data_IF_865076177982
#
_entry.id   IF_865076177982
#
_cell.length_a   1.000
_cell.length_b   1.000
_cell.length_c   1.000
_cell.angle_alpha   90.00
_cell.angle_beta   90.00
_cell.angle_gamma   90.00
#
_symmetry.space_group_name_H-M   'P 1'
#
loop_
_entity.id
_entity.type
_entity.pdbx_description
1 polymer ?
#
# COMPACT_ATOMS: atom_id res chain seq x y z
N UNK A 1 15.22 8.11 4.30
CA UNK A 1 14.15 7.72 3.75
C UNK A 1 13.92 6.30 3.54
N UNK A 2 12.85 6.00 4.61
CA UNK A 2 12.99 4.29 4.55
C UNK A 2 11.66 4.27 3.15
N UNK A 3 12.37 3.60 1.78
CA UNK A 3 11.68 3.25 1.01
C UNK A 3 10.73 1.85 1.28
N UNK A 4 10.19 1.50 1.86
CA UNK A 4 8.93 0.61 1.90
C UNK A 4 8.72 0.13 0.45
N UNK A 5 9.14 -0.72 -0.31
CA UNK A 5 8.82 -1.41 -1.44
C UNK A 5 8.67 -2.70 -0.90
N UNK A 6 7.55 -2.61 -0.83
CA UNK A 6 6.48 -4.17 -0.88
C UNK A 6 7.29 -5.13 -2.25
N UNK A 7 7.75 -5.75 -2.48
CA UNK A 7 7.62 -6.66 -3.22
C UNK A 7 7.26 -7.94 -2.63
N UNK A 8 6.40 -8.58 -3.43
CA UNK A 8 5.48 -9.90 -3.63
C UNK A 8 6.19 -11.10 -3.27
N UNK A 9 8.14 -11.08 -3.26
CA UNK A 9 9.08 -12.21 -3.06
C UNK A 9 9.68 -11.77 -1.61
N UNK A 10 9.65 -11.00 -1.01
CA UNK A 10 9.83 -10.67 0.16
C UNK A 10 9.50 -11.19 1.24
N UNK A 11 8.05 -11.60 1.14
CA UNK A 11 6.90 -12.60 1.70
C UNK A 11 7.70 -13.93 2.05
N UNK A 12 8.21 -14.56 1.03
CA UNK A 12 8.62 -15.78 0.78
C UNK A 12 9.82 -15.61 1.49
N UNK A 13 10.84 -15.01 1.45
CA UNK A 13 12.20 -15.34 1.55
C UNK A 13 12.19 -15.67 3.11
N UNK A 14 11.49 -15.33 4.30
CA UNK A 14 11.44 -15.23 5.73
C UNK A 14 12.25 -14.13 5.99
N UNK A 15 12.33 -13.12 5.44
CA UNK A 15 13.15 -11.72 6.00
C UNK A 15 12.65 -10.50 6.70
N UNK A 16 10.75 -10.85 6.41
CA UNK A 16 10.12 -9.90 7.35
C UNK A 16 9.51 -10.74 8.75
N UNK A 17 9.92 -10.16 9.88
CA UNK A 17 9.39 -10.72 11.17
C UNK A 17 9.19 -9.22 11.30
N UNK A 18 8.40 -9.60 12.73
CA UNK A 18 7.28 -8.72 13.55
C UNK A 18 8.36 -8.47 14.79
N UNK A 19 9.67 -7.63 15.07
CA UNK A 19 10.27 -7.42 16.13
C UNK A 19 11.56 -6.04 15.37
N UNK A 20 12.31 -6.02 15.91
CA UNK A 20 12.73 -4.80 15.74
C UNK A 20 14.25 -5.30 15.66
N UNK A 21 14.60 -6.33 14.72
CA UNK A 21 15.32 -6.48 14.34
C UNK A 21 15.35 -7.43 12.77
N UNK A 22 14.04 -6.77 12.31
CA UNK A 22 13.34 -7.54 10.43
C UNK A 22 14.09 -6.15 9.96
N UNK A 23 14.93 -6.85 9.10
CA UNK A 23 15.48 -6.07 7.89
C UNK A 23 14.93 -5.57 7.13
N UNK A 24 13.69 -5.99 6.97
CA UNK A 24 12.73 -5.21 5.99
C UNK A 24 11.43 -4.86 6.60
N UNK A 25 11.14 -3.67 6.34
CA UNK A 25 9.76 -3.27 7.19
C UNK A 25 9.13 -3.11 5.49
N UNK A 26 7.93 -3.37 5.50
CA UNK A 26 6.65 -3.51 4.62
C UNK A 26 5.55 -2.98 4.92
N UNK A 27 4.37 -3.45 4.19
CA UNK A 27 3.12 -3.27 5.11
C UNK A 27 2.77 -4.11 6.02
N UNK A 28 3.18 -5.56 5.69
CA UNK A 28 3.62 -6.64 6.68
C UNK A 28 3.06 -6.52 8.12
N UNK A 29 4.32 -6.08 8.12
CA UNK A 29 5.05 -5.66 9.68
C UNK A 29 5.26 -4.13 10.10
N UNK A 30 4.29 -3.35 9.33
CA UNK A 30 4.28 -1.30 9.41
C UNK A 30 4.37 -1.28 11.28
N UNK A 31 3.76 -2.15 11.54
CA UNK A 31 3.11 -2.07 13.20
C UNK A 31 5.11 -2.28 14.17
N UNK A 32 6.04 -2.99 13.35
CA UNK A 32 7.00 -2.89 14.11
C UNK A 32 7.99 -1.47 14.19
N UNK A 33 7.61 -0.85 13.06
CA UNK A 33 8.01 0.19 12.56
C UNK A 33 7.82 1.79 13.63
N UNK A 34 6.33 1.45 13.39
CA UNK A 34 5.67 2.46 14.49
C UNK A 34 5.99 2.60 15.99
N UNK A 35 6.04 0.92 16.78
CA UNK A 35 6.15 0.16 18.18
C UNK A 35 8.23 0.60 18.07
N UNK A 36 8.80 0.45 16.71
CA UNK A 36 10.14 1.03 17.47
C UNK A 36 10.38 2.41 17.20
N UNK A 37 9.45 3.26 16.76
CA UNK A 37 9.51 4.62 16.95
C UNK A 37 8.90 5.23 18.51
N UNK A 38 8.28 4.88 19.02
CA UNK A 38 7.45 4.58 20.03
C UNK A 38 8.27 4.60 21.72
N UNK A 39 9.81 3.66 21.01
CA UNK A 39 10.34 3.87 22.36
C UNK A 39 10.90 4.90 23.06
N UNK A 40 11.24 5.12 24.11
CA UNK A 40 11.55 6.14 24.66
C UNK A 40 12.67 7.28 24.51
N UNK A 41 13.75 6.89 23.62
CA UNK A 41 14.93 7.13 23.38
C UNK A 41 14.60 7.99 21.70
N UNK A 42 13.26 7.73 21.50
CA UNK A 42 13.29 8.13 19.77
C UNK A 42 11.58 9.19 19.53
N UNK A 43 10.98 9.13 21.03
CA UNK A 43 10.22 10.36 21.37
C UNK A 43 10.86 11.70 20.91
N UNK A 44 9.98 12.76 20.81
CA UNK A 44 10.11 14.09 20.86
C UNK A 44 10.30 14.80 21.94
N UNK A 45 11.13 16.05 22.08
CA UNK A 45 11.80 16.44 23.07
C UNK A 45 10.37 16.58 24.22
N UNK A 46 9.04 16.27 23.46
CA UNK A 46 7.85 16.77 24.43
C UNK A 46 7.22 15.34 24.93
N UNK A 47 8.06 14.31 24.52
CA UNK A 47 7.54 12.99 25.14
C UNK A 47 6.50 12.26 23.83
N UNK A 48 6.64 13.03 22.67
CA UNK A 48 4.92 12.10 21.85
C UNK A 48 5.87 11.49 20.76
N UNK A 49 5.28 10.61 20.63
CA UNK A 49 5.98 9.58 19.67
C UNK A 49 5.53 10.58 18.66
N UNK A 50 6.58 10.13 17.63
CA UNK A 50 7.11 10.85 16.29
C UNK A 50 6.17 10.35 14.93
N UNK A 51 5.05 10.52 14.34
CA UNK A 51 4.61 10.35 13.63
C UNK A 51 5.25 10.19 12.27
N UNK A 52 4.52 9.17 10.96
CA UNK A 52 5.62 8.84 10.20
C UNK A 52 4.32 9.53 8.88
N UNK A 53 5.09 9.72 7.48
CA UNK A 53 4.55 10.32 6.75
C UNK A 53 4.89 9.15 5.49
N UNK A 54 3.73 8.39 4.95
CA UNK A 54 4.86 7.44 4.08
C UNK A 54 4.74 8.00 2.37
N UNK A 55 5.78 8.70 2.07
CA UNK A 55 6.19 9.51 1.17
C UNK A 55 5.85 8.93 -0.20
N UNK A 56 6.07 7.61 -0.77
CA UNK A 56 6.17 7.29 -2.02
C UNK A 56 6.00 5.73 -2.12
N UNK A 57 4.97 5.32 -2.13
CA UNK A 57 4.20 4.05 -2.17
C UNK A 57 3.07 3.49 -3.25
N UNK A 58 3.63 2.83 -3.65
CA UNK A 58 2.84 1.79 -5.13
C UNK A 58 2.79 0.53 -4.95
N UNK A 59 2.11 0.17 -5.67
CA UNK A 59 1.88 -1.52 -6.02
C UNK A 59 2.10 -1.16 -7.77
N UNK A 60 3.04 -2.03 -8.27
CA UNK A 60 3.09 -2.82 -10.10
C UNK A 60 1.84 -3.49 -10.25
N UNK A 61 1.26 -3.13 -11.33
CA UNK A 61 0.57 -4.00 -11.94
C UNK A 61 0.97 -5.09 -12.99
N UNK A 62 2.19 -4.74 -13.02
CA UNK A 62 3.07 -5.60 -13.88
C UNK A 62 3.55 -6.93 -13.27
N UNK A 63 3.97 -7.84 -13.38
CA UNK A 63 5.18 -9.16 -12.59
C UNK A 63 6.08 -9.71 -14.05
N UNK A 64 7.26 -9.88 -13.78
CA UNK A 64 8.00 -10.84 -14.91
C UNK A 64 7.45 -12.20 -14.48
N UNK A 65 7.10 -12.52 -13.85
CA UNK A 65 6.46 -14.28 -13.75
C UNK A 65 4.90 -14.20 -13.65
N UNK A 66 3.64 -12.81 -13.50
CA UNK A 66 2.26 -13.20 -14.02
C UNK A 66 1.78 -12.37 -15.06
N UNK A 67 2.75 -11.13 -15.72
CA UNK A 67 2.43 -10.76 -16.95
C UNK A 67 1.48 -9.68 -16.20
N UNK A 68 0.40 -9.67 -16.84
CA UNK A 68 -0.82 -8.14 -16.28
C UNK A 68 -1.31 -8.35 -14.97
N UNK A 69 -1.19 -8.11 -13.86
CA UNK A 69 -1.83 -8.48 -12.47
C UNK A 69 -2.66 -7.06 -12.13
N UNK A 70 -3.35 -6.21 -12.07
CA UNK A 70 -4.57 -5.44 -11.78
C UNK A 70 -4.94 -5.55 -10.51
N UNK A 71 -5.49 -6.85 -10.86
CA UNK A 71 -6.70 -7.00 -9.58
C UNK A 71 -5.70 -7.67 -8.27
N UNK A 72 -4.41 -7.86 -8.95
CA UNK A 72 -3.32 -8.03 -7.35
C UNK A 72 -3.14 -6.89 -7.06
N UNK A 73 -2.57 -5.48 -7.77
CA UNK A 73 -2.29 -4.24 -7.40
C UNK A 73 -3.53 -3.54 -6.85
N UNK A 74 -4.72 -3.48 -7.10
CA UNK A 74 -5.41 -2.87 -6.47
C UNK A 74 -5.68 -3.75 -4.87
N UNK A 75 -5.69 -5.10 -4.92
CA UNK A 75 -5.91 -5.85 -3.57
C UNK A 75 -4.86 -5.30 -2.69
N UNK A 76 -3.49 -5.44 -3.11
CA UNK A 76 -2.18 -4.78 -2.57
C UNK A 76 -2.67 -3.06 -1.70
N UNK A 77 -3.21 -2.54 -2.83
CA UNK A 77 -3.80 -1.50 -2.06
C UNK A 77 -4.72 -1.51 -1.23
N UNK A 78 -5.70 -2.32 -1.56
CA UNK A 78 -6.57 -2.44 -0.12
C UNK A 78 -6.12 -3.06 1.03
N UNK A 79 -5.37 -3.37 1.44
CA UNK A 79 -4.68 -3.97 2.08
C UNK A 79 -3.83 -3.36 2.92
N UNK A 80 -2.83 -2.57 1.77
CA UNK A 80 -2.02 -1.16 2.55
C UNK A 80 -2.57 -0.05 3.27
N UNK A 81 -3.78 -0.08 2.50
CA UNK A 81 -4.56 1.05 3.15
C UNK A 81 -5.35 0.92 4.45
N UNK A 82 -5.59 -0.25 4.50
CA UNK A 82 -6.06 -0.58 6.06
C UNK A 82 -5.41 -1.05 7.23
N UNK A 83 -3.81 -0.87 6.95
CA UNK A 83 -2.90 -1.12 7.57
C UNK A 83 -2.43 0.10 7.96
N UNK A 84 -2.14 1.19 6.93
CA UNK A 84 -2.22 2.43 7.37
C UNK A 84 -3.51 3.32 8.45
N UNK A 85 -3.89 3.20 7.94
CA UNK A 85 -5.57 3.49 8.39
C UNK A 85 -5.70 3.21 9.84
N UNK A 86 -5.69 1.76 10.25
CA UNK A 86 -5.27 0.93 11.88
C UNK A 86 -4.12 1.69 12.30
N UNK A 87 -3.27 2.40 12.34
CA UNK A 87 -2.30 2.78 12.67
C UNK A 87 -2.04 3.95 13.01
N UNK A 88 -2.34 4.49 14.48
CA UNK A 88 -2.42 5.89 14.47
C UNK A 88 -1.31 6.86 14.92
N UNK A 89 -0.07 6.12 14.24
CA UNK A 89 1.04 6.66 13.90
C UNK A 89 1.56 7.31 12.81
N UNK A 90 0.85 7.02 11.73
CA UNK A 90 0.89 7.19 10.37
C UNK A 90 -0.13 8.87 10.10
N UNK A 91 -0.09 9.62 9.77
CA UNK A 91 -0.69 10.80 9.38
C UNK A 91 -0.85 10.65 7.95
N UNK A 92 0.23 10.13 7.05
CA UNK A 92 -0.05 10.12 4.87
C UNK A 92 0.21 8.46 4.60
N UNK A 93 -0.42 8.39 3.62
CA UNK A 93 0.05 7.54 2.56
C UNK A 93 0.03 7.90 1.05
N UNK A 94 1.09 8.73 0.84
CA UNK A 94 0.95 9.20 -0.62
C UNK A 94 1.36 8.28 -1.84
N UNK A 95 0.53 7.50 -2.50
CA UNK A 95 0.00 7.05 -3.42
C UNK A 95 1.19 7.61 -4.84
N UNK A 96 2.23 6.44 -5.20
CA UNK A 96 3.20 7.31 -6.48
C UNK A 96 2.41 5.77 -7.33
N UNK A 97 1.73 6.15 -8.65
CA UNK A 97 1.19 7.75 -9.11
C UNK A 97 -0.10 7.58 -9.66
N UNK A 98 -0.40 8.29 -9.86
CA UNK A 98 -1.66 8.82 -10.71
C UNK A 98 -2.02 8.30 -12.20
N UNK A 99 -0.55 8.35 -13.32
CA UNK A 99 -0.73 8.21 -14.51
C UNK A 99 0.71 7.44 -14.47
N UNK A 100 0.64 5.86 -15.09
CA UNK A 100 2.19 5.27 -15.78
C UNK A 100 2.97 6.64 -16.26
N UNK A 101 4.50 6.27 -16.03
CA UNK A 101 5.27 6.83 -16.49
C UNK A 101 5.92 5.79 -17.49
N UNK A 102 6.13 6.33 -19.23
CA UNK A 102 6.63 5.17 -20.14
C UNK A 102 7.90 4.85 -19.83
N UNK A 103 8.40 5.39 -19.52
CA UNK A 103 10.12 4.88 -19.20
C UNK A 103 9.65 4.00 -17.84
N UNK A 104 9.12 3.63 -16.89
CA UNK A 104 8.79 2.99 -16.10
C UNK A 104 8.04 1.66 -16.74
N UNK A 105 7.04 1.48 -17.58
CA UNK A 105 6.46 0.65 -17.89
C UNK A 105 7.50 -0.02 -19.09
N UNK A 106 8.08 0.87 -20.00
CA UNK A 106 9.75 -0.30 -20.52
C UNK A 106 10.43 -1.08 -19.43
N UNK A 107 10.15 -0.71 -18.38
CA UNK A 107 11.34 -1.24 -17.49
C UNK A 107 10.33 -2.58 -16.67
N UNK A 108 9.14 -2.31 -16.94
CA UNK A 108 8.14 -3.47 -16.96
C UNK A 108 7.56 -3.29 -15.33
N UNK A 109 7.52 -1.72 -14.79
CA UNK A 109 6.66 -1.19 -13.65
C UNK A 109 4.90 -0.64 -14.19
N UNK A 110 3.90 -0.58 -13.55
CA UNK A 110 3.09 0.13 -13.68
C UNK A 110 2.54 0.39 -12.45
N UNK A 111 2.79 1.94 -11.97
CA UNK A 111 2.06 1.69 -10.28
C UNK A 111 0.87 2.58 -10.53
N UNK A 112 0.63 3.26 -12.15
CA UNK A 112 -0.47 4.09 -11.41
C UNK A 112 -1.85 3.13 -11.59
N UNK A 113 -2.68 4.85 -11.38
CA UNK A 113 -4.02 4.45 -11.13
C UNK A 113 -4.77 4.56 -12.79
N UNK A 114 -4.26 4.96 -13.72
CA UNK A 114 -4.61 5.08 -15.41
C UNK A 114 -3.05 4.43 -15.96
N UNK A 115 -3.54 3.70 -16.91
CA UNK A 115 -2.62 3.25 -17.85
C UNK A 115 -2.03 4.34 -18.63
N UNK A 116 -1.13 4.75 -18.83
CA UNK A 116 -0.34 5.52 -20.23
C UNK A 116 -0.51 5.37 -21.49
N UNK A 117 -0.50 6.37 -21.87
CA UNK A 117 -0.01 6.26 -23.77
C UNK A 117 1.21 5.48 -23.89
N UNK A 118 1.62 4.67 -24.84
CA UNK A 118 3.16 4.22 -24.79
C UNK A 118 3.37 5.06 -26.45
N UNK A 119 2.22 5.96 -27.64
CA UNK A 119 2.48 6.22 -28.33
C UNK A 119 2.79 7.33 -28.73
N UNK A 120 3.31 8.15 -27.24
CA UNK A 120 3.29 9.79 -27.12
C UNK A 120 5.46 9.60 -26.49
N UNK A 121 6.07 8.76 -26.83
CA UNK A 121 7.33 9.03 -26.25
C UNK A 121 7.65 9.07 -24.72
N UNK A 122 7.78 9.85 -23.74
CA UNK A 122 8.28 10.11 -22.43
C UNK A 122 6.70 10.80 -21.96
N UNK A 123 5.90 11.50 -22.56
CA UNK A 123 4.60 12.79 -22.12
C UNK A 123 4.11 11.39 -21.22
N UNK A 124 3.25 11.66 -20.47
CA UNK A 124 2.36 11.15 -19.50
C UNK A 124 0.82 11.82 -19.58
N UNK A 125 0.58 10.95 -20.88
CA UNK A 125 -0.92 10.84 -21.16
C UNK A 125 -1.76 9.69 -20.41
N UNK A 126 -2.94 10.38 -19.80
CA UNK A 126 -3.64 9.16 -19.39
C UNK A 126 -4.84 8.23 -19.97
N UNK A 127 -4.74 7.34 -20.39
CA UNK A 127 -5.79 6.41 -21.32
C UNK A 127 -6.85 5.27 -20.73
N UNK A 128 -6.54 4.51 -19.93
CA UNK A 128 -7.64 3.47 -18.88
C UNK A 128 -7.23 3.12 -17.83
N UNK A 129 -8.47 3.61 -17.28
CA UNK A 129 -8.41 3.11 -15.22
C UNK A 129 -7.98 1.81 -15.05
N UNK A 130 -7.49 2.03 -14.68
CA UNK A 130 -7.12 0.19 -13.56
C UNK A 130 -7.99 0.21 -12.63
N UNK A 131 -8.24 -0.79 -12.25
CA UNK A 131 -9.03 -1.62 -10.80
C UNK A 131 -8.67 -0.79 -9.48
N UNK A 132 -7.05 -1.00 -9.16
CA UNK A 132 -6.34 -0.01 -8.15
C UNK A 132 -7.37 1.49 -8.65
N UNK A 133 -8.19 2.35 -9.64
CA UNK A 133 -8.44 3.34 -9.30
C UNK A 133 -9.43 3.95 -8.85
N UNK A 134 -10.79 2.70 -8.95
CA UNK A 134 -11.58 2.77 -8.28
C UNK A 134 -11.47 2.26 -6.84
N UNK A 135 -10.92 1.07 -6.64
CA UNK A 135 -10.32 1.50 -4.85
C UNK A 135 -9.98 2.49 -4.13
N UNK A 136 -8.95 2.97 -4.84
CA UNK A 136 -8.42 4.48 -4.19
C UNK A 136 -9.45 5.38 -4.09
N UNK A 137 -10.35 5.71 -5.15
CA UNK A 137 -11.93 6.33 -5.16
C UNK A 137 -12.64 6.38 -3.96
N UNK A 138 -12.33 5.17 -3.82
CA UNK A 138 -13.89 4.72 -2.77
C UNK A 138 -13.74 3.76 -1.50
N UNK A 139 -12.03 3.56 -1.53
CA UNK A 139 -12.19 3.07 0.15
C UNK A 139 -11.83 3.67 1.17
N UNK A 140 -12.14 5.55 1.13
CA UNK A 140 -11.73 5.98 2.49
C UNK A 140 -13.76 7.02 2.52
N UNK A 141 -14.50 6.37 1.38
CA UNK A 141 -15.80 6.62 1.86
C UNK A 141 -16.66 5.66 2.60
N UNK A 142 -17.87 6.18 3.23
CA UNK A 142 -17.96 5.95 4.25
C UNK A 142 -19.14 4.68 3.55
N UNK A 143 -19.67 4.89 2.44
CA UNK A 143 -20.61 4.00 1.78
C UNK A 143 -20.18 2.79 1.25
N UNK A 144 -19.28 3.38 0.63
CA UNK A 144 -18.09 2.20 -0.16
C UNK A 144 -17.43 1.41 0.43
N UNK A 145 -16.70 1.79 2.14
CA UNK A 145 -15.06 1.56 2.21
C UNK A 145 -14.79 0.08 1.89
N UNK A 146 -15.78 -0.89 3.11
CA UNK A 146 -16.17 -1.91 2.69
C UNK A 146 -15.85 -2.81 1.38
N UNK A 147 -17.22 -2.30 0.56
CA UNK A 147 -17.81 -2.59 -0.57
C UNK A 147 -16.80 -2.55 -1.66
N UNK A 148 -15.83 -1.78 -1.43
CA UNK A 148 -14.74 -1.39 -2.45
C UNK A 148 -13.52 -2.52 -2.47
N UNK A 149 -13.38 -3.09 -1.47
CA UNK A 149 -12.27 -4.17 -0.84
C UNK A 149 -12.62 -5.15 -0.89
N UNK A 150 -14.01 -5.89 -0.93
CA UNK A 150 -14.69 -7.30 -0.98
C UNK A 150 -13.66 -8.25 -1.81
N UNK A 151 -13.57 -7.88 -3.33
CA UNK A 151 -12.88 -8.77 -3.99
C UNK A 151 -11.65 -9.21 -3.50
N UNK A 152 -10.73 -8.43 -2.64
CA UNK A 152 -9.02 -8.56 -2.92
C UNK A 152 -9.14 -9.45 -1.53
N UNK A 153 -10.40 -9.90 -0.57
CA UNK A 153 -9.79 -10.88 0.52
C UNK A 153 -9.60 -11.95 -0.20
N UNK A 154 -10.36 -12.89 -1.01
CA UNK A 154 -10.26 -14.23 -1.98
C UNK A 154 -8.78 -14.40 -3.00
N UNK A 155 -8.14 -12.98 -3.16
CA UNK A 155 -6.97 -12.59 -3.62
C UNK A 155 -5.34 -12.44 -2.60
N UNK A 156 -5.93 -12.08 -1.52
CA UNK A 156 -5.20 -12.07 -0.21
C UNK A 156 -4.86 -13.76 0.02
N UNK A 157 -6.17 -14.34 0.55
CA UNK A 157 -6.45 -15.47 1.15
C UNK A 157 -6.81 -15.28 2.69
N UNK A 158 -7.69 -14.10 2.90
CA UNK A 158 -8.04 -13.86 4.15
C UNK A 158 -9.85 -13.97 4.02
N UNK A 159 -10.80 -14.37 5.19
CA UNK A 159 -12.22 -14.29 5.33
C UNK A 159 -12.40 -12.60 5.83
N UNK A 160 -11.78 -11.94 6.62
CA UNK A 160 -11.68 -10.86 7.09
C UNK A 160 -11.03 -10.11 7.16
N UNK A 161 -11.25 -8.99 6.75
CA UNK A 161 -9.81 -7.45 7.31
C UNK A 161 -9.08 -8.00 8.55
N UNK A 162 -10.30 -8.18 9.78
CA UNK A 162 -9.10 -8.61 10.68
C UNK A 162 -8.18 -9.27 11.39
N UNK A 163 -8.41 -10.71 10.35
CA UNK A 163 -7.47 -11.90 10.22
C UNK A 163 -6.13 -10.81 9.88
N UNK A 164 -5.80 -10.28 9.35
CA UNK A 164 -4.31 -9.68 8.44
C UNK A 164 -3.89 -7.93 9.09
N UNK A 165 -5.12 -7.50 10.02
CA UNK A 165 -4.89 -5.96 9.85
C UNK A 165 -4.87 -6.08 11.32
N UNK A 166 -4.16 -5.29 12.14
CA UNK A 166 -4.02 -5.33 13.91
C UNK A 166 -5.24 -4.16 13.89
N UNK A 167 -5.80 -4.62 15.55
CA UNK A 167 -6.82 -3.56 16.01
C UNK A 167 -7.79 -2.84 14.32
N UNK A 168 -8.42 -3.80 13.57
CA UNK A 168 -9.42 -3.50 12.57
C UNK A 168 -10.25 -2.48 13.25
N UNK A 169 -10.60 -1.71 12.57
CA UNK A 169 -12.41 -1.03 13.53
C UNK A 169 -13.02 -0.78 12.44
N UNK A 170 -13.48 -1.38 11.42
CA UNK A 170 -14.05 -0.77 10.07
C UNK A 170 -15.40 0.03 10.66
N UNK A 171 -15.28 0.15 12.13
CA UNK A 171 -16.63 1.68 12.57
C UNK A 171 -15.74 2.91 12.58
N UNK A 172 -14.40 2.82 12.68
CA UNK A 172 -13.45 4.02 12.53
C UNK A 172 -13.41 4.24 11.41
N UNK A 173 -13.85 3.85 9.98
CA UNK A 173 -13.82 3.76 8.82
C UNK A 173 -15.27 4.65 8.58
N UNK A 174 -15.99 4.79 9.60
CA UNK A 174 -17.26 5.36 8.77
C UNK A 174 -17.73 6.68 9.33
N UNK A 175 -16.31 7.62 9.31
CA UNK A 175 -15.96 9.21 9.68
C UNK A 175 -16.95 9.64 8.66
#
# INVERSE_FOLDING_TARGET
EMCIRDSWDNDKTGLITNDFNSPVINFKNLNTLTDYMAQEALKSPNGHVRHIILTEQGFTATSQSRGNVPQIQAAAYAYSYYMVDSNPYIDAYILSRQVDAPSEVRSGLSFGLWECSMDRGDDIVATKRRKIWQVFRDIDKKKYTLESSEFAKPIIGIEKWSDVVPNFRWKALEK
#
